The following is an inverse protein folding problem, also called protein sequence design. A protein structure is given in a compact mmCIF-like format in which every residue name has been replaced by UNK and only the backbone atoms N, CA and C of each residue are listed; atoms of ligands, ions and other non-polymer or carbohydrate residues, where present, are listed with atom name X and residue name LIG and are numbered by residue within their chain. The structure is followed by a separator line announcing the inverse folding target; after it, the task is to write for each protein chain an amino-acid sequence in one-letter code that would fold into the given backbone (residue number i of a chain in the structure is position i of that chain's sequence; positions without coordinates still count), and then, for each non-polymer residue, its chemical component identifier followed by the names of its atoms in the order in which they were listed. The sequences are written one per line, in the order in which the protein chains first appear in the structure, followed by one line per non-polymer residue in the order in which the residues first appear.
data_IF_594890928007
#
_entry.id   IF_594890928007
#
_cell.length_a   1.000
_cell.length_b   1.000
_cell.length_c   1.000
_cell.angle_alpha   90.00
_cell.angle_beta   90.00
_cell.angle_gamma   90.00
#
_symmetry.space_group_name_H-M   'P 1'
#
loop_
_entity.id
_entity.type
_entity.pdbx_description
1 polymer ?
#
# COMPACT_ATOMS: atom_id res chain seq x y z
N UNK A 1 -13.60 2.38 16.71
CA UNK A 1 -13.69 0.98 15.89
C UNK A 1 -12.52 1.10 14.73
N UNK A 2 -11.56 0.85 15.16
CA UNK A 2 -10.27 0.40 13.99
C UNK A 2 -10.53 -0.17 13.22
N UNK A 3 -10.91 0.47 11.99
CA UNK A 3 -11.03 0.26 10.13
C UNK A 3 -9.32 -0.56 9.74
N UNK A 4 -7.95 -0.60 10.77
CA UNK A 4 -7.22 -1.36 9.83
C UNK A 4 -7.22 -2.69 10.52
N UNK A 5 -8.24 -3.13 10.83
CA UNK A 5 -8.25 -4.61 10.96
C UNK A 5 -9.75 -5.04 10.21
N UNK A 6 -9.85 -4.59 9.22
CA UNK A 6 -11.17 -5.16 8.00
C UNK A 6 -9.98 -6.30 7.46
N UNK A 7 -10.56 -7.71 7.70
CA UNK A 7 -10.13 -8.81 6.83
C UNK A 7 -10.04 -8.69 5.58
N UNK A 8 -10.95 -7.53 4.61
CA UNK A 8 -10.80 -7.54 3.27
C UNK A 8 -9.31 -6.89 2.67
N UNK A 9 -9.47 -5.70 3.70
CA UNK A 9 -8.06 -4.97 3.50
C UNK A 9 -6.73 -5.73 3.65
N UNK A 10 -6.85 -6.92 4.90
CA UNK A 10 -6.04 -7.93 4.83
C UNK A 10 -5.59 -9.35 3.44
N UNK A 11 -6.62 -9.17 3.13
CA UNK A 11 -6.58 -10.36 1.86
C UNK A 11 -6.08 -9.60 0.44
N UNK A 12 -6.88 -7.90 0.32
CA UNK A 12 -5.89 -7.74 -0.78
C UNK A 12 -4.44 -7.05 -0.38
N UNK A 13 -3.96 -6.87 0.51
CA UNK A 13 -2.49 -6.75 0.65
C UNK A 13 -1.26 -8.37 0.64
N UNK A 14 -2.42 -8.85 0.91
CA UNK A 14 -1.63 -10.17 0.79
C UNK A 14 -1.65 -10.82 -0.43
N UNK A 15 -2.54 -10.14 -1.09
CA UNK A 15 -2.77 -10.82 -2.73
C UNK A 15 -0.96 -10.10 -3.71
N UNK A 16 -1.48 -8.43 -3.16
CA UNK A 16 0.14 -8.14 -3.71
C UNK A 16 0.65 -7.81 -3.29
N UNK A 17 1.08 -8.48 -2.17
CA UNK A 17 2.30 -9.75 -1.64
C UNK A 17 3.04 -10.28 -2.21
N UNK A 18 1.65 -11.24 -2.81
CA UNK A 18 1.59 -12.96 -3.69
C UNK A 18 2.15 -12.22 -4.67
N UNK A 19 1.68 -11.93 -5.45
CA UNK A 19 1.79 -11.20 -7.05
C UNK A 19 3.36 -10.42 -7.11
N UNK A 20 3.89 -9.58 -6.05
CA UNK A 20 5.44 -9.53 -6.20
C UNK A 20 6.13 -10.57 -6.25
N UNK A 21 5.89 -11.25 -5.25
CA UNK A 21 6.64 -13.01 -5.05
C UNK A 21 6.46 -13.59 -6.07
N UNK A 22 5.42 -13.63 -7.06
CA UNK A 22 5.60 -14.43 -8.47
C UNK A 22 6.51 -13.94 -9.62
N UNK A 23 6.77 -12.55 -9.23
CA UNK A 23 7.79 -12.00 -9.85
C UNK A 23 8.76 -12.05 -9.84
N UNK A 24 9.56 -12.22 -8.90
CA UNK A 24 10.58 -12.86 -8.07
C UNK A 24 10.89 -14.06 -8.25
N UNK A 25 9.88 -15.12 -9.07
CA UNK A 25 10.23 -16.89 -8.82
C UNK A 25 10.36 -16.98 -7.02
N UNK A 26 9.50 -16.24 -6.50
CA UNK A 26 9.71 -17.02 -5.16
C UNK A 26 8.18 -17.37 -4.43
N UNK A 27 8.03 -18.64 -5.78
CA UNK A 27 6.34 -19.31 -5.39
C UNK A 27 6.34 -19.87 -3.95
N UNK A 28 6.98 -20.60 -3.47
CA UNK A 28 6.81 -20.98 -2.19
C UNK A 28 6.37 -19.73 -0.80
N UNK A 29 6.92 -18.68 -0.83
CA UNK A 29 6.29 -17.87 -0.43
C UNK A 29 5.17 -16.65 -0.67
N UNK A 30 4.71 -16.63 -1.92
CA UNK A 30 3.85 -16.13 -2.59
C UNK A 30 2.56 -17.21 -2.59
N UNK A 31 3.05 -18.69 -2.25
CA UNK A 31 1.77 -19.31 -1.98
C UNK A 31 1.21 -19.58 -0.72
N UNK A 32 2.02 -18.98 0.36
CA UNK A 32 1.81 -18.50 1.74
C UNK A 32 1.22 -17.31 1.86
N UNK A 33 1.37 -16.15 1.14
CA UNK A 33 0.43 -15.31 1.23
C UNK A 33 -0.60 -15.28 0.57
N UNK A 34 -0.95 -16.19 -0.24
CA UNK A 34 -2.47 -16.38 -0.83
C UNK A 34 -3.32 -17.35 -0.04
N UNK A 35 -2.37 -18.01 0.69
CA UNK A 35 -3.66 -18.60 1.80
C UNK A 35 -4.04 -17.98 2.84
N UNK A 36 -2.63 -17.04 3.34
CA UNK A 36 -3.25 -15.78 4.26
C UNK A 36 -4.40 -15.21 3.50
N UNK A 37 -4.18 -14.71 2.30
CA UNK A 37 -5.68 -13.97 1.65
C UNK A 37 -6.72 -14.63 1.93
N UNK A 38 -6.94 -15.86 1.61
CA UNK A 38 -7.86 -16.55 2.28
C UNK A 38 -8.51 -17.18 3.11
N UNK A 39 -7.57 -16.96 4.04
CA UNK A 39 -7.85 -17.10 5.53
C UNK A 39 -8.69 -15.45 6.18
N UNK A 40 -7.98 -14.35 5.06
CA UNK A 40 -8.82 -13.49 5.35
C UNK A 40 -9.84 -12.93 4.71
N UNK A 41 -10.47 -13.84 4.07
CA UNK A 41 -12.21 -13.49 2.72
C UNK A 41 -12.34 -14.63 4.11
N UNK A 42 -12.44 -15.68 4.69
CA UNK A 42 -12.79 -16.46 5.35
C UNK A 42 -13.51 -15.69 6.40
N UNK A 43 -12.63 -14.94 7.32
CA UNK A 43 -12.89 -14.05 8.57
C UNK A 43 -13.88 -13.37 7.74
N UNK A 44 -13.61 -12.51 6.93
CA UNK A 44 -14.65 -11.44 6.17
C UNK A 44 -15.53 -11.93 5.84
N UNK A 45 -16.50 -12.96 5.44
CA UNK A 45 -17.32 -13.87 5.16
C UNK A 45 -18.35 -13.94 6.49
N UNK A 46 -17.22 -14.49 7.47
CA UNK A 46 -18.09 -14.77 8.76
C UNK A 46 -18.40 -13.64 9.11
N UNK A 47 -18.52 -12.15 9.16
CA UNK A 47 -18.68 -11.63 10.00
C UNK A 47 -20.02 -10.50 8.98
N UNK A 48 -20.19 -10.95 7.86
CA UNK A 48 -20.96 -10.44 7.01
C UNK A 48 -22.32 -11.28 6.79
N UNK A 49 -23.51 -10.85 6.86
CA UNK A 49 -24.70 -11.92 7.04
C UNK A 49 -25.43 -11.32 5.12
N UNK A 50 -24.72 -10.25 4.89
CA UNK A 50 -25.37 -9.33 3.43
C UNK A 50 -25.13 -11.00 2.80
N UNK A 51 -25.98 -10.88 1.80
CA UNK A 51 -26.07 -12.24 0.76
C UNK A 51 -25.22 -11.86 -0.64
N UNK A 52 -25.36 -10.90 -1.15
CA UNK A 52 -24.89 -10.24 -2.34
C UNK A 52 -22.88 -10.38 -1.98
N UNK A 53 -22.40 -9.77 -1.13
CA UNK A 53 -21.62 -9.27 0.23
C UNK A 53 -21.04 -10.93 0.06
N UNK A 54 -21.54 -11.92 0.77
CA UNK A 54 -21.40 -13.22 0.83
C UNK A 54 -20.55 -13.95 -0.93
N UNK A 55 -21.88 -14.09 -1.50
CA UNK A 55 -21.51 -14.47 -3.18
C UNK A 55 -20.00 -13.69 -3.74
N UNK A 56 -19.78 -12.12 -3.39
CA UNK A 56 -18.83 -11.29 -4.03
C UNK A 56 -17.74 -12.30 -3.01
N UNK A 57 -17.61 -12.50 -2.08
CA UNK A 57 -16.48 -13.11 -0.91
C UNK A 57 -16.20 -14.61 -1.52
N UNK A 58 -17.17 -15.43 -1.77
CA UNK A 58 -17.10 -16.48 -2.37
C UNK A 58 -16.51 -16.74 -3.39
N UNK A 59 -16.62 -15.54 -4.61
CA UNK A 59 -16.27 -15.86 -5.85
C UNK A 59 -14.61 -15.34 -5.77
N UNK A 60 -14.32 -14.34 -4.79
CA UNK A 60 -12.78 -13.89 -4.45
C UNK A 60 -12.13 -14.89 -4.00
N UNK A 61 -12.55 -16.08 -2.89
CA UNK A 61 -11.90 -17.48 -2.73
C UNK A 61 -11.98 -18.22 -3.75
N UNK A 62 -12.65 -18.85 -3.96
CA UNK A 62 -12.69 -19.30 -5.65
C UNK A 62 -11.21 -18.93 -6.53
N UNK A 63 -11.08 -17.26 -7.20
CA UNK A 63 -10.39 -17.19 -7.86
C UNK A 63 -9.13 -17.26 -6.43
N UNK A 64 -9.12 -16.51 -5.73
CA UNK A 64 -7.07 -17.22 -4.94
C UNK A 64 -6.89 -18.52 -4.98
N UNK A 65 -7.75 -19.06 -4.78
CA UNK A 65 -7.65 -20.62 -4.80
C UNK A 65 -7.12 -21.27 -6.14
N UNK A 66 -7.65 -20.73 -7.68
CA UNK A 66 -7.52 -20.84 -8.77
C UNK A 66 -6.07 -20.37 -9.15
N UNK A 67 -5.41 -19.41 -8.65
CA UNK A 67 -4.62 -19.01 -8.49
C UNK A 67 -3.03 -19.46 -7.77
N UNK A 68 -3.82 -19.95 -6.76
CA UNK A 68 -2.86 -21.15 -5.57
C UNK A 68 -2.04 -21.47 -6.70
N UNK A 69 -3.50 -22.60 -7.30
CA UNK A 69 -2.93 -23.78 -8.15
C UNK A 69 -2.29 -23.78 -9.50
N UNK A 70 -2.31 -22.28 -10.12
CA UNK A 70 -1.38 -21.99 -11.11
C UNK A 70 0.16 -21.88 -10.43
N UNK A 71 0.19 -21.25 -9.55
CA UNK A 71 1.78 -20.83 -9.14
C UNK A 71 1.52 -21.84 -8.37
N UNK A 72 1.22 -23.07 -8.10
CA UNK A 72 1.88 -24.24 -7.44
C UNK A 72 2.45 -25.07 -9.21
N UNK A 73 1.60 -25.52 -9.64
CA UNK A 73 2.00 -25.81 -11.12
C UNK A 73 3.72 -25.18 -11.67
N UNK A 74 3.36 -23.50 -11.51
CA UNK A 74 4.84 -22.88 -12.45
C UNK A 74 5.90 -23.09 -11.27
N UNK A 75 5.22 -23.69 -9.92
CA UNK A 75 6.92 -23.74 -8.53
C UNK A 75 7.22 -25.15 -9.37
N UNK A 76 6.69 -26.28 -9.80
CA UNK A 76 7.20 -27.39 -10.07
C UNK A 76 7.50 -27.45 -11.34
N UNK A 77 7.24 -26.63 -12.77
CA UNK A 77 8.22 -26.41 -13.32
C UNK A 77 9.07 -26.28 -13.19
N UNK A 78 9.55 -24.90 -12.82
CA UNK A 78 10.77 -24.40 -12.11
C UNK A 78 11.39 -25.44 -11.72
N UNK A 79 11.26 -25.97 -10.62
CA UNK A 79 11.84 -27.13 -10.27
C UNK A 79 12.31 -28.65 -11.38
N UNK A 80 11.52 -28.93 -12.16
CA UNK A 80 11.50 -30.12 -13.26
C UNK A 80 12.89 -29.23 -13.98
N UNK A 81 12.55 -27.94 -14.43
CA UNK A 81 13.35 -27.21 -15.13
C UNK A 81 15.00 -26.92 -14.30
N UNK A 82 15.35 -27.34 -13.75
CA UNK A 82 16.24 -27.10 -12.50
C UNK A 82 17.31 -28.00 -11.73
N UNK A 83 16.93 -29.41 -12.34
CA UNK A 83 17.48 -30.42 -11.99
C UNK A 83 18.94 -31.33 -12.96
N UNK A 84 19.77 -30.92 -12.38
CA UNK A 84 20.59 -31.12 -11.96
C UNK A 84 22.22 -30.40 -12.14
N UNK A 85 22.49 -29.25 -11.93
CA UNK A 85 24.84 -28.58 -12.34
C UNK A 85 24.37 -27.90 -10.81
N UNK A 86 25.46 -28.52 -10.07
CA UNK A 86 25.39 -27.95 -8.80
C UNK A 86 26.44 -26.72 -9.06
N UNK A 87 25.72 -25.83 -8.00
CA UNK A 87 26.79 -24.25 -7.81
C UNK A 87 25.62 -23.91 -6.54
N UNK A 88 27.25 -24.44 -5.27
CA UNK A 88 26.68 -23.07 -4.07
C UNK A 88 27.06 -21.54 -4.65
N UNK A 89 25.69 -20.85 -4.12
CA UNK A 89 26.01 -19.68 -4.31
C UNK A 89 25.19 -18.62 -3.01
N UNK A 90 25.85 -18.23 -2.22
CA UNK A 90 25.31 -17.39 -1.31
C UNK A 90 24.32 -16.53 -1.80
N UNK A 91 22.93 -16.52 -1.32
CA UNK A 91 22.31 -15.57 0.10
C UNK A 91 22.73 -14.21 -0.06
N UNK A 92 22.47 -13.24 -0.82
CA UNK A 92 22.73 -12.07 -0.42
C UNK A 92 21.40 -11.06 -0.96
N UNK A 93 20.36 -11.22 -1.90
CA UNK A 93 19.41 -10.61 -2.63
C UNK A 93 17.66 -10.22 -2.05
N UNK A 94 18.03 -10.91 -0.10
CA UNK A 94 16.78 -10.70 0.40
C UNK A 94 16.88 -9.27 0.77
N UNK A 95 16.82 -8.66 1.16
CA UNK A 95 17.48 -7.20 1.47
C UNK A 95 16.57 -6.10 0.98
N UNK A 96 16.65 -6.54 -0.26
CA UNK A 96 16.43 -5.25 -1.15
C UNK A 96 14.72 -5.10 -1.49
N UNK A 97 14.06 -6.49 -1.65
CA UNK A 97 12.95 -7.64 -2.12
C UNK A 97 11.98 -6.89 -0.73
N UNK A 98 12.54 -6.82 0.64
CA UNK A 98 11.77 -6.75 1.73
C UNK A 98 11.78 -5.32 1.81
N UNK A 99 12.75 -4.50 1.54
CA UNK A 99 11.89 -3.01 1.25
C UNK A 99 11.35 -2.35 0.17
N UNK A 100 11.12 -3.49 -0.60
CA UNK A 100 10.34 -3.17 -1.57
C UNK A 100 8.86 -3.40 -1.03
N UNK A 101 8.89 -4.53 -0.76
CA UNK A 101 7.60 -5.22 0.55
C UNK A 101 7.24 -4.31 1.65
N UNK A 102 7.90 -3.52 2.18
CA UNK A 102 7.77 -2.77 3.09
C UNK A 102 7.32 -1.58 2.76
N UNK A 103 7.87 -0.85 2.02
CA UNK A 103 7.27 0.50 1.01
C UNK A 103 5.54 0.38 0.40
N UNK A 104 5.67 -0.99 0.38
CA UNK A 104 3.90 -1.13 -0.12
C UNK A 104 3.23 -1.29 1.18
N UNK A 105 4.08 -2.18 1.90
CA UNK A 105 2.72 -2.43 3.51
C UNK A 105 2.75 -0.60 3.91
N UNK A 106 3.82 0.00 3.52
CA UNK A 106 3.40 1.49 4.13
C UNK A 106 2.38 2.11 3.27
N UNK A 107 2.90 2.24 2.22
CA UNK A 107 1.63 2.31 1.48
C UNK A 107 0.33 2.36 1.46
N UNK A 108 0.05 1.25 1.87
CA UNK A 108 -1.47 0.57 1.95
C UNK A 108 -1.94 0.97 3.42
N UNK A 109 -0.89 1.25 4.47
CA UNK A 109 -1.47 2.07 6.14
C UNK A 109 -2.10 3.30 5.92
N UNK A 110 -0.57 3.96 4.74
CA UNK A 110 -0.82 6.14 4.48
C UNK A 110 -2.05 6.09 3.63
N UNK A 111 -2.75 5.32 3.31
CA UNK A 111 -4.36 4.91 2.05
C UNK A 111 -5.12 4.99 3.22
N UNK A 112 -4.94 4.01 3.90
CA UNK A 112 -5.97 3.46 4.92
C UNK A 112 -6.13 4.81 6.16
N UNK A 113 -5.12 5.23 6.22
CA UNK A 113 -5.07 6.50 7.50
C UNK A 113 -6.03 7.32 6.58
N UNK A 114 -5.67 8.14 5.31
CA UNK A 114 -6.73 9.00 4.34
C UNK A 114 -7.62 8.78 4.13
N UNK A 115 -8.32 7.62 3.96
CA UNK A 115 -9.63 7.23 4.27
C UNK A 115 -10.32 7.47 4.92
N UNK A 116 -9.58 7.21 6.51
CA UNK A 116 -9.99 7.33 8.16
C UNK A 116 -9.95 8.54 8.70
N UNK A 117 -9.30 9.49 7.66
CA UNK A 117 -9.37 10.95 7.62
C UNK A 117 -10.33 11.79 7.32
N UNK A 118 -11.08 11.46 6.00
CA UNK A 118 -11.36 11.75 5.40
C UNK A 118 -13.53 11.75 5.35
N UNK A 119 -13.28 10.86 6.21
CA UNK A 119 -14.76 10.66 6.73
C UNK A 119 -15.51 10.19 5.32
N UNK A 120 -14.75 9.95 4.29
CA UNK A 120 -15.43 9.87 3.14
C UNK A 120 -15.64 8.11 2.74
N UNK A 121 -17.19 7.79 3.27
CA UNK A 121 -17.63 6.72 2.65
C UNK A 121 -17.38 6.59 1.21
N UNK A 122 -17.05 5.71 0.19
CA UNK A 122 -16.53 5.30 -0.44
C UNK A 122 -17.78 4.62 -1.16
N UNK A 123 -18.67 5.33 -2.43
CA UNK A 123 -20.05 5.26 -2.21
C UNK A 123 -19.92 3.56 -2.80
N UNK A 124 -20.81 2.49 -3.16
CA UNK A 124 -20.93 1.70 -3.68
C UNK A 124 -20.73 1.85 -5.38
N UNK A 125 -19.74 0.96 -5.62
CA UNK A 125 -19.28 1.18 -7.63
C UNK A 125 -20.46 1.36 -7.70
N UNK A 126 -21.16 1.79 -8.16
CA UNK A 126 -22.27 1.79 -9.32
C UNK A 126 -22.23 0.86 -10.19
N UNK A 127 -22.15 -0.33 -11.06
CA UNK A 127 -21.81 -0.12 -11.99
C UNK A 127 -22.17 1.12 -12.90
N UNK A 128 -20.80 1.19 -13.98
CA UNK A 128 -21.50 2.66 -14.93
C UNK A 128 -22.32 2.47 -15.70
N UNK A 129 -23.10 3.38 -15.84
CA UNK A 129 -24.02 3.06 -16.58
C UNK A 129 -23.91 3.21 -18.24
N UNK A 130 -24.09 2.61 -18.81
CA UNK A 130 -23.63 2.33 -20.36
C UNK A 130 -24.31 3.87 -20.63
N UNK A 131 -23.00 4.65 -21.25
CA UNK A 131 -23.59 5.61 -22.17
C UNK A 131 -22.93 6.70 -21.60
N UNK A 132 -22.17 7.06 -21.00
CA UNK A 132 -21.22 8.84 -20.27
C UNK A 132 -19.84 8.53 -21.64
N UNK A 133 -20.47 9.43 -21.97
CA UNK A 133 -19.10 10.19 -22.90
C UNK A 133 -17.64 9.85 -22.17
N UNK A 134 -16.76 9.19 -22.06
CA UNK A 134 -15.58 9.17 -21.58
C UNK A 134 -14.32 10.16 -21.67
N UNK A 135 -14.83 11.25 -22.70
CA UNK A 135 -14.26 12.26 -22.98
C UNK A 135 -14.04 13.10 -21.77
N UNK A 136 -15.37 12.83 -21.20
CA UNK A 136 -15.92 14.64 -20.22
C UNK A 136 -15.49 14.02 -19.05
N UNK A 137 -15.61 12.73 -18.66
CA UNK A 137 -14.68 12.03 -17.73
C UNK A 137 -13.31 12.74 -17.57
N UNK A 138 -12.54 11.94 -18.42
CA UNK A 138 -11.15 12.25 -18.40
C UNK A 138 -10.64 13.53 -18.34
N UNK A 139 -11.43 14.49 -18.85
CA UNK A 139 -11.19 16.10 -18.61
C UNK A 139 -11.50 17.04 -17.41
N UNK A 140 -12.72 16.35 -16.48
CA UNK A 140 -12.67 16.59 -15.41
C UNK A 140 -11.96 15.64 -14.01
N UNK A 141 -11.43 14.70 -14.69
CA UNK A 141 -9.92 13.73 -13.89
C UNK A 141 -8.76 14.97 -14.13
N UNK A 142 -8.59 15.49 -15.59
CA UNK A 142 -7.59 16.11 -15.65
C UNK A 142 -7.70 17.74 -15.33
N UNK A 143 -8.69 18.12 -14.42
CA UNK A 143 -8.79 19.13 -14.19
C UNK A 143 -8.65 19.25 -12.60
N UNK A 144 -9.26 17.79 -11.82
CA UNK A 144 -8.92 17.73 -10.73
C UNK A 144 -7.48 17.35 -10.51
N UNK A 145 -6.70 16.82 -11.51
CA UNK A 145 -5.31 16.28 -11.00
C UNK A 145 -4.45 17.53 -11.12
N UNK A 146 -4.85 18.54 -12.39
CA UNK A 146 -4.31 19.96 -12.38
C UNK A 146 -4.43 21.11 -11.18
N UNK A 147 -5.43 20.82 -10.54
CA UNK A 147 -6.07 21.82 -9.12
C UNK A 147 -5.34 20.93 -8.24
N UNK A 148 -5.03 19.57 -7.78
CA UNK A 148 -4.18 18.96 -6.69
C UNK A 148 -2.90 19.18 -7.13
N UNK A 149 -2.44 18.99 -8.24
CA UNK A 149 -0.84 19.33 -8.15
C UNK A 149 -0.69 20.97 -7.99
N UNK A 150 -1.58 21.73 -8.05
CA UNK A 150 -1.31 23.33 -8.08
C UNK A 150 -1.22 23.23 -6.16
N UNK A 151 -2.43 22.60 -6.05
CA UNK A 151 -1.95 22.82 -4.46
C UNK A 151 -1.13 21.99 -3.19
N UNK A 152 -0.57 20.60 -3.87
CA UNK A 152 0.76 20.20 -3.53
C UNK A 152 1.65 21.45 -3.78
N UNK A 153 2.02 21.77 -4.58
CA UNK A 153 2.84 23.18 -4.82
C UNK A 153 2.39 24.44 -3.55
N UNK A 154 1.44 24.85 -3.77
CA UNK A 154 1.29 25.86 -2.61
C UNK A 154 2.11 25.34 -1.38
N UNK A 155 1.60 24.00 -0.70
CA UNK A 155 1.83 23.16 0.16
C UNK A 155 3.39 23.26 0.59
N UNK A 156 3.57 22.98 -0.62
CA UNK A 156 5.91 22.80 -0.49
C UNK A 156 6.31 24.10 -0.46
N UNK A 157 5.49 25.14 -1.10
CA UNK A 157 6.15 26.56 -0.92
C UNK A 157 6.16 27.01 0.72
N UNK A 158 5.05 26.45 1.51
CA UNK A 158 4.68 27.05 2.67
C UNK A 158 5.56 26.18 3.66
N UNK A 159 5.50 24.99 3.51
CA UNK A 159 6.39 24.39 4.61
C UNK A 159 7.67 25.38 4.48
N UNK A 160 8.33 25.13 2.76
CA UNK A 160 9.89 25.54 2.65
C UNK A 160 9.78 27.39 3.51
N UNK A 161 8.67 27.90 3.32
CA UNK A 161 8.55 29.28 4.60
C UNK A 161 8.59 29.11 5.82
N UNK A 162 8.13 27.85 6.13
CA UNK A 162 8.02 27.66 7.62
C UNK A 162 9.50 27.33 8.05
N UNK A 163 9.61 26.18 7.23
CA UNK A 163 11.22 25.79 7.61
C UNK A 163 12.40 27.05 7.63
N UNK A 164 12.49 28.11 6.66
CA UNK A 164 13.30 29.09 6.66
C UNK A 164 13.16 29.85 7.75
N UNK A 165 11.88 30.27 8.45
CA UNK A 165 11.24 30.81 9.52
C UNK A 165 11.65 30.26 11.00
N UNK A 166 11.79 28.75 11.32
CA UNK A 166 12.23 28.02 12.09
C UNK A 166 13.65 28.21 12.14
N UNK A 167 14.28 27.87 11.09
CA UNK A 167 16.30 28.39 11.13
C UNK A 167 16.10 29.99 11.58
N UNK A 168 15.68 30.75 11.25
CA UNK A 168 15.97 32.20 11.62
C UNK A 168 15.50 32.40 13.76
N UNK A 169 14.31 31.81 13.67
CA UNK A 169 13.68 31.53 14.96
C UNK A 169 15.14 30.90 15.79
N UNK A 170 15.58 29.85 15.50
CA UNK A 170 17.08 28.99 16.27
C UNK A 170 18.03 29.89 16.09
N UNK A 171 18.39 30.70 15.43
CA UNK A 171 19.32 31.84 15.09
C UNK A 171 19.52 32.51 16.31
N UNK A 172 18.26 33.08 16.11
CA UNK A 172 18.05 33.67 17.56
C UNK A 172 18.08 33.62 18.45
N UNK A 173 17.79 32.60 19.07
CA UNK A 173 17.56 31.65 20.63
C UNK A 173 19.07 31.50 20.85
N UNK A 174 19.95 31.17 19.82
CA UNK A 174 20.96 31.00 20.17
C UNK A 174 22.13 31.91 20.75
N UNK A 175 21.53 33.08 19.52
CA UNK A 175 22.36 34.17 19.90
C UNK A 175 21.77 34.85 21.41
N UNK A 176 20.39 34.70 21.89
CA UNK A 176 19.73 35.33 23.21
C UNK A 176 21.04 34.27 24.20
N UNK A 177 20.87 32.74 23.80
CA UNK A 177 21.49 32.10 24.89
C UNK A 177 23.16 32.70 24.99
N UNK A 178 23.92 33.01 24.05
CA UNK A 178 25.06 33.53 23.69
C UNK A 178 25.48 34.72 24.95
N UNK A 179 24.07 35.64 24.62
CA UNK A 179 24.52 36.40 25.46
C UNK A 179 23.69 36.70 26.79
N UNK A 180 22.77 35.56 27.36
CA UNK A 180 22.98 35.30 28.32
C UNK A 180 23.73 34.88 29.11
N UNK A 181 24.61 33.89 28.98
CA UNK A 181 25.99 33.62 29.49
C UNK A 181 27.23 34.28 29.17
N UNK A 182 26.81 35.71 28.58
CA UNK A 182 28.22 36.51 28.51
C UNK A 182 27.54 37.56 29.82
N UNK A 183 25.98 37.49 30.49
CA UNK A 183 26.11 38.37 31.29
C UNK A 183 26.29 37.28 33.03
N UNK A 184 26.27 36.54 32.77
CA UNK A 184 26.09 35.60 33.95
C UNK A 184 27.79 35.73 34.13
N UNK A 185 28.91 35.81 33.43
CA UNK A 185 30.15 36.14 33.50
C UNK A 185 30.90 36.83 33.96
N UNK A 186 30.18 38.38 34.59
CA UNK A 186 30.40 39.15 34.36
C UNK A 186 29.85 40.02 36.12
#
# INVERSE_FOLDING_TARGET
MNVLDCPINSAHQQERKADSLINYKKYERAIECLDKAIYFIDQASARTKVRDVLTSLKLQKESLQRRKRTVLQLDEESRRSSSPCSSTGSDQTDDVSEDVLQTLYDCDTLLAELVQRQGCTVPPIRPLPNGMNTSKVLEELHMHNAALQKHVRMLLDESGEKDRQLKHYKLLNQQLEQKLHQMDLK
#
